data_IF_327886384955
#
_entry.id   IF_327886384955
#
_cell.length_a   1.000
_cell.length_b   1.000
_cell.length_c   1.000
_cell.angle_alpha   90.00
_cell.angle_beta   90.00
_cell.angle_gamma   90.00
#
_symmetry.space_group_name_H-M   'P 1'
#
loop_
_entity.id
_entity.type
_entity.pdbx_description
1 polymer ?
#
# COMPACT_ATOMS: atom_id res chain seq x y z
N UNK A 1 47.64 -53.00 -12.81
CA UNK A 1 47.59 -51.97 -13.42
C UNK A 1 45.51 -52.27 -13.61
N UNK A 2 44.48 -51.66 -13.19
CA UNK A 2 44.56 -50.05 -12.84
C UNK A 2 43.24 -50.43 -12.04
N UNK A 3 43.16 -49.64 -10.84
CA UNK A 3 41.93 -49.49 -9.87
C UNK A 3 40.77 -48.63 -10.66
N UNK A 4 39.78 -49.28 -10.58
CA UNK A 4 38.54 -47.97 -10.79
C UNK A 4 37.51 -48.27 -9.52
N UNK A 5 37.79 -47.42 -8.60
CA UNK A 5 36.90 -46.92 -7.52
C UNK A 5 35.68 -46.19 -8.00
N UNK A 6 34.40 -46.14 -8.49
CA UNK A 6 33.92 -45.35 -8.64
C UNK A 6 32.70 -44.90 -7.24
N UNK A 7 33.55 -43.50 -7.02
CA UNK A 7 32.92 -42.88 -6.10
C UNK A 7 31.40 -42.04 -6.81
N UNK A 8 29.95 -42.13 -6.45
CA UNK A 8 29.33 -41.71 -6.57
C UNK A 8 29.33 -40.00 -5.95
N UNK A 9 29.25 -38.78 -6.50
CA UNK A 9 29.39 -37.50 -5.95
C UNK A 9 28.08 -37.51 -5.89
N UNK A 10 27.42 -37.21 -5.19
CA UNK A 10 25.72 -37.20 -5.14
C UNK A 10 25.86 -35.39 -4.72
N UNK A 11 25.97 -34.68 -5.82
CA UNK A 11 25.57 -33.31 -5.59
C UNK A 11 23.97 -32.83 -5.45
N UNK A 12 23.79 -32.29 -3.77
CA UNK A 12 22.63 -31.82 -3.57
C UNK A 12 22.25 -30.53 -4.26
N UNK A 13 21.76 -30.44 -5.15
CA UNK A 13 20.97 -28.71 -5.63
C UNK A 13 19.83 -28.32 -5.14
N UNK A 14 20.28 -27.98 -3.64
CA UNK A 14 18.75 -26.80 -2.89
C UNK A 14 18.75 -25.87 -4.17
N UNK A 15 17.71 -26.42 -4.35
CA UNK A 15 17.24 -25.25 -5.15
C UNK A 15 16.22 -24.30 -4.12
N UNK A 16 17.23 -23.37 -3.59
CA UNK A 16 16.22 -22.36 -2.84
C UNK A 16 14.72 -21.72 -3.59
N UNK A 17 14.17 -22.14 -3.18
CA UNK A 17 12.66 -21.48 -2.89
C UNK A 17 12.75 -20.22 -2.56
N UNK A 18 13.11 -19.07 -3.17
CA UNK A 18 12.79 -17.58 -2.64
C UNK A 18 11.52 -16.97 -3.08
N UNK A 19 10.85 -17.61 -2.22
CA UNK A 19 9.05 -17.16 -2.53
C UNK A 19 9.27 -15.36 -2.39
N UNK A 20 9.82 -15.31 -3.92
CA UNK A 20 8.97 -13.63 -4.39
C UNK A 20 7.32 -14.11 -4.28
N UNK A 21 6.88 -13.28 -3.44
CA UNK A 21 5.21 -13.09 -3.17
C UNK A 21 4.92 -12.76 -5.05
N UNK A 22 4.30 -13.21 -5.68
CA UNK A 22 3.59 -13.06 -6.90
C UNK A 22 3.72 -11.46 -7.22
N UNK A 23 4.00 -10.94 -7.98
CA UNK A 23 4.22 -9.78 -8.43
C UNK A 23 2.80 -9.81 -9.90
N UNK A 24 1.86 -9.01 -9.67
CA UNK A 24 0.83 -8.58 -10.36
C UNK A 24 1.77 -8.21 -11.82
N UNK A 25 1.95 -8.56 -12.64
CA UNK A 25 2.79 -7.55 -14.23
C UNK A 25 1.25 -7.33 -14.94
N UNK A 26 1.00 -6.08 -14.82
CA UNK A 26 -0.22 -5.84 -16.00
C UNK A 26 0.44 -5.66 -17.37
N UNK A 27 -0.19 -6.21 -18.31
CA UNK A 27 0.37 -6.56 -20.05
C UNK A 27 0.51 -4.52 -20.42
N UNK A 28 1.44 -4.42 -21.02
CA UNK A 28 2.23 -4.66 -22.16
C UNK A 28 4.22 -4.73 -21.97
N UNK A 29 4.64 -5.73 -22.23
CA UNK A 29 5.80 -6.38 -21.91
C UNK A 29 5.95 -6.55 -20.24
N UNK A 30 6.75 -8.03 -20.18
CA UNK A 30 7.08 -8.35 -18.89
C UNK A 30 8.81 -7.28 -18.94
N UNK A 31 8.43 -6.20 -18.12
CA UNK A 31 9.27 -5.93 -17.93
C UNK A 31 9.60 -6.14 -16.10
N UNK A 32 10.85 -6.88 -15.69
CA UNK A 32 11.28 -7.31 -14.70
C UNK A 32 11.66 -5.86 -13.85
N UNK A 33 11.90 -4.68 -14.56
CA UNK A 33 12.05 -3.17 -14.95
C UNK A 33 11.53 -2.44 -14.73
N UNK A 34 10.60 -2.19 -14.20
CA UNK A 34 9.03 -1.14 -13.82
C UNK A 34 9.06 -0.01 -12.71
N UNK A 35 8.21 0.60 -12.89
CA UNK A 35 8.09 1.62 -11.35
C UNK A 35 7.08 0.28 -10.35
N UNK A 36 6.80 0.30 -9.16
CA UNK A 36 5.94 -0.12 -9.02
C UNK A 36 5.23 0.60 -7.43
N UNK A 37 3.77 0.68 -7.86
CA UNK A 37 2.46 1.58 -7.16
C UNK A 37 1.56 0.77 -6.60
N UNK A 38 1.36 1.16 -5.43
CA UNK A 38 0.10 0.84 -4.66
C UNK A 38 -0.42 1.97 -4.19
N UNK A 39 -2.07 1.82 -4.71
CA UNK A 39 -2.98 3.08 -4.50
C UNK A 39 -3.35 3.10 -2.99
N UNK A 40 -3.74 3.99 -2.50
CA UNK A 40 -4.21 3.69 -0.88
C UNK A 40 -5.17 5.09 -1.16
N UNK A 41 -6.64 4.32 -1.12
CA UNK A 41 -7.70 5.23 -0.76
C UNK A 41 -8.33 5.42 0.67
N UNK A 42 -7.90 6.19 0.83
CA UNK A 42 -8.86 7.23 2.85
C UNK A 42 -9.45 7.97 2.67
N UNK A 43 -10.21 8.87 1.22
CA UNK A 43 -11.13 9.90 1.52
C UNK A 43 -12.55 9.21 2.22
N UNK A 44 -12.85 9.55 2.84
CA UNK A 44 -14.04 8.69 3.54
C UNK A 44 -15.44 9.27 2.94
N UNK A 45 -15.51 9.97 2.47
CA UNK A 45 -16.78 11.06 1.43
C UNK A 45 -16.51 10.74 -0.20
N UNK A 46 -15.08 10.32 -0.69
CA UNK A 46 -15.37 10.04 -1.83
C UNK A 46 -16.25 8.39 -2.28
N UNK A 47 -16.08 8.49 -3.86
CA UNK A 47 -16.90 7.21 -4.49
C UNK A 47 -15.83 6.39 -4.20
N UNK A 48 -16.44 4.84 -4.19
CA UNK A 48 -15.31 3.90 -5.12
C UNK A 48 -14.41 4.38 -6.17
N UNK A 49 -13.57 3.69 -6.64
CA UNK A 49 -12.97 4.31 -7.23
C UNK A 49 -11.93 2.73 -8.12
N UNK A 50 -12.06 3.10 -9.89
CA UNK A 50 -11.62 2.71 -10.43
C UNK A 50 -9.78 3.68 -10.77
N UNK A 51 -8.94 2.76 -10.99
CA UNK A 51 -7.60 2.92 -11.28
C UNK A 51 -7.39 2.87 -12.79
N UNK A 52 -6.78 3.73 -13.47
CA UNK A 52 -6.28 3.48 -15.19
C UNK A 52 -5.45 4.32 -15.10
N UNK A 53 -3.88 3.28 -16.03
CA UNK A 53 -2.98 3.68 -16.58
C UNK A 53 -2.34 3.34 -17.82
N UNK A 54 -2.11 4.48 -18.28
CA UNK A 54 -2.02 4.59 -19.97
C UNK A 54 -3.29 4.48 -20.65
N UNK A 55 -4.55 4.80 -19.88
CA UNK A 55 -5.98 4.27 -20.07
C UNK A 55 -6.44 3.17 -20.27
N UNK A 56 -5.38 1.97 -19.44
CA UNK A 56 -5.70 1.04 -19.28
C UNK A 56 -6.11 0.71 -17.78
N UNK A 57 -7.52 0.44 -17.52
CA UNK A 57 -7.82 0.08 -16.03
C UNK A 57 -7.17 -1.24 -15.64
N UNK A 58 -6.82 -0.96 -14.11
CA UNK A 58 -5.73 -1.75 -13.70
C UNK A 58 -6.18 -2.25 -12.61
N UNK A 59 -7.09 -1.38 -11.59
CA UNK A 59 -7.84 -1.95 -10.63
C UNK A 59 -9.14 -2.70 -11.00
N UNK A 60 -9.31 -3.84 -11.09
CA UNK A 60 -10.03 -5.03 -11.59
C UNK A 60 -10.59 -5.07 -13.00
N UNK A 61 -9.89 -7.08 -13.63
CA UNK A 61 -10.96 -7.48 -14.61
C UNK A 61 -10.81 -6.72 -16.36
N UNK A 62 -10.15 -7.47 -17.14
CA UNK A 62 -9.60 -6.99 -18.10
C UNK A 62 -10.93 -6.90 -19.07
N UNK A 63 -11.08 -5.91 -19.85
CA UNK A 63 -11.75 -5.36 -20.94
C UNK A 63 -12.52 -7.33 -21.76
N UNK A 64 -13.86 -7.27 -21.67
CA UNK A 64 -14.50 -8.26 -22.87
C UNK A 64 -13.37 -8.56 -23.96
N UNK A 65 -12.99 -9.97 -23.85
CA UNK A 65 -11.89 -10.49 -24.70
C UNK A 65 -10.83 -9.97 -24.23
N UNK A 66 -9.74 -9.50 -23.12
CA UNK A 66 -8.02 -9.20 -22.64
C UNK A 66 -8.22 -10.60 -22.33
N UNK A 67 -7.11 -11.43 -22.61
CA UNK A 67 -6.52 -12.95 -22.05
C UNK A 67 -5.56 -12.53 -20.99
N UNK A 68 -5.61 -12.85 -19.58
CA UNK A 68 -4.99 -12.65 -18.62
C UNK A 68 -3.31 -12.27 -18.56
N UNK A 69 -3.06 -11.41 -17.68
CA UNK A 69 -1.99 -11.93 -17.13
C UNK A 69 -2.43 -11.49 -14.77
N UNK A 70 -2.33 -13.25 -14.66
CA UNK A 70 -2.71 -12.79 -12.95
C UNK A 70 -3.20 -11.60 -12.28
N UNK A 71 -4.72 -11.58 -12.52
CA UNK A 71 -5.41 -11.05 -11.17
C UNK A 71 -6.62 -12.05 -10.82
N UNK A 72 -6.15 -12.49 -9.06
CA UNK A 72 -7.31 -13.78 -8.90
C UNK A 72 -8.60 -13.81 -9.31
N UNK A 73 -9.36 -15.39 -9.89
CA UNK A 73 -10.45 -15.45 -10.45
C UNK A 73 -11.71 -15.08 -9.52
N UNK A 74 -11.73 -13.23 -9.52
CA UNK A 74 -13.07 -12.93 -8.73
C UNK A 74 -13.23 -11.30 -9.64
N UNK A 75 -14.78 -11.09 -9.81
CA UNK A 75 -15.37 -10.31 -10.49
C UNK A 75 -14.50 -9.02 -9.58
N UNK A 76 -14.82 -7.77 -10.49
CA UNK A 76 -13.98 -6.93 -10.61
C UNK A 76 -14.73 -6.27 -9.42
N UNK A 77 -13.55 -5.69 -8.19
CA UNK A 77 -14.49 -4.98 -7.67
C UNK A 77 -13.07 -3.50 -7.40
N UNK A 78 -14.48 -2.40 -7.19
CA UNK A 78 -14.14 -1.23 -6.97
C UNK A 78 -12.84 -1.25 -6.05
N UNK A 79 -12.11 -0.03 -5.80
CA UNK A 79 -11.44 0.54 -4.40
C UNK A 79 -12.07 1.41 -3.77
N UNK A 80 -12.22 0.74 -2.18
CA UNK A 80 -13.28 1.55 -1.72
C UNK A 80 -12.80 2.14 -0.50
N UNK A 81 -13.24 3.34 0.34
CA UNK A 81 -12.22 3.86 1.66
C UNK A 81 -11.76 2.80 2.47
N UNK A 82 -10.54 2.95 2.66
CA UNK A 82 -10.31 2.11 3.99
C UNK A 82 -9.50 0.59 3.05
N UNK A 83 -9.40 0.86 1.69
CA UNK A 83 -8.64 -0.34 1.18
C UNK A 83 -7.54 -0.01 0.08
N UNK A 84 -6.71 -1.07 -0.65
CA UNK A 84 -5.73 -0.70 -1.43
C UNK A 84 -5.41 -1.36 -2.63
N UNK A 85 -5.05 -0.91 -3.68
CA UNK A 85 -5.02 -1.71 -5.08
C UNK A 85 -3.66 -1.67 -4.78
N UNK A 86 -2.52 -2.91 -5.20
CA UNK A 86 -3.37 -3.98 -5.07
C UNK A 86 -3.49 -4.50 -3.72
N UNK A 87 -4.30 -5.80 -3.43
CA UNK A 87 -5.25 -5.62 -2.16
C UNK A 87 -4.28 -6.54 -1.85
N UNK A 88 -5.36 -7.58 -0.63
CA UNK A 88 -4.06 -8.57 0.29
C UNK A 88 -3.30 -9.46 -0.76
N UNK A 89 -2.41 -9.53 -0.04
CA UNK A 89 -1.35 -11.03 -1.01
C UNK A 89 -0.29 -10.46 -1.61
N UNK A 90 -0.32 -9.01 -2.17
CA UNK A 90 0.42 -8.23 -3.54
C UNK A 90 0.51 -7.10 -2.84
N UNK A 91 2.08 -6.41 -2.84
CA UNK A 91 2.32 -5.08 -2.21
C UNK A 91 1.98 -3.77 -3.12
N UNK A 92 2.54 -4.35 -4.46
CA UNK A 92 2.68 -3.36 -5.85
C UNK A 92 2.52 -4.18 -7.35
N UNK A 93 2.09 -2.92 -7.57
CA UNK A 93 1.56 -3.18 -9.28
C UNK A 93 2.66 -2.65 -9.79
N UNK A 94 3.09 -3.46 -10.79
CA UNK A 94 4.29 -3.56 -11.68
C UNK A 94 3.69 -2.28 -13.07
N UNK A 95 4.27 -1.39 -13.04
CA UNK A 95 3.65 -0.08 -14.13
C UNK A 95 5.43 0.69 -14.83
N UNK A 96 5.04 1.09 -15.78
CA UNK A 96 6.49 1.59 -16.80
C UNK A 96 6.62 2.65 -15.73
N UNK A 97 7.89 2.93 -16.31
CA UNK A 97 8.78 4.03 -15.21
C UNK A 97 8.37 5.45 -16.84
N UNK A 98 9.17 6.86 -15.90
CA UNK A 98 9.10 7.68 -16.72
C UNK A 98 7.95 8.83 -16.47
N UNK A 99 7.15 9.11 -17.42
CA UNK A 99 6.36 10.01 -17.08
C UNK A 99 4.80 8.99 -17.37
N UNK A 100 3.72 8.81 -16.81
CA UNK A 100 2.80 7.76 -16.42
C UNK A 100 1.57 8.08 -16.31
N UNK A 101 0.94 8.60 -17.36
CA UNK A 101 -0.51 8.98 -17.11
C UNK A 101 -1.31 8.03 -16.07
N UNK A 102 -2.28 8.57 -15.37
CA UNK A 102 -3.19 8.02 -14.71
C UNK A 102 -4.48 8.62 -14.70
N UNK A 103 -5.65 7.92 -14.69
CA UNK A 103 -7.08 8.44 -14.47
C UNK A 103 -7.29 7.43 -13.23
N UNK A 104 -8.40 8.17 -12.27
CA UNK A 104 -9.04 8.02 -11.51
C UNK A 104 -10.69 8.37 -11.63
N UNK A 105 -11.43 6.50 -11.76
CA UNK A 105 -12.95 7.07 -12.17
C UNK A 105 -14.00 6.72 -11.09
N UNK A 106 -15.04 7.01 -11.10
CA UNK A 106 -15.99 6.37 -9.69
C UNK A 106 -16.53 5.25 -11.26
N UNK A 107 -16.15 3.75 -10.69
CA UNK A 107 -17.27 2.76 -11.46
C UNK A 107 -18.55 2.92 -11.54
N UNK A 108 -19.09 2.52 -12.87
CA UNK A 108 -20.17 2.52 -13.34
C UNK A 108 -21.07 1.92 -12.20
N UNK A 109 -22.31 2.61 -12.05
CA UNK A 109 -23.44 1.67 -10.99
C UNK A 109 -24.03 0.56 -11.84
N UNK A 110 -24.39 0.88 -13.06
CA UNK A 110 -25.08 -0.15 -14.04
C UNK A 110 -24.30 -0.42 -15.38
N UNK A 111 -24.21 -1.23 -16.02
CA UNK A 111 -23.95 -1.20 -18.19
C UNK A 111 -24.38 0.29 -18.56
N UNK A 112 -25.01 0.81 -18.41
CA UNK A 112 -25.52 1.64 -19.15
C UNK A 112 -24.91 3.46 -17.92
N UNK A 113 -24.33 3.34 -16.85
CA UNK A 113 -23.87 4.15 -16.49
C UNK A 113 -22.47 4.63 -16.70
N UNK A 114 -22.17 6.14 -17.19
CA UNK A 114 -20.99 6.65 -17.19
C UNK A 114 -20.09 6.80 -16.11
N UNK A 115 -18.79 6.39 -16.25
CA UNK A 115 -18.17 6.00 -15.23
C UNK A 115 -17.44 8.09 -14.98
N UNK A 116 -17.29 8.44 -13.85
CA UNK A 116 -17.26 10.00 -14.31
C UNK A 116 -15.93 10.38 -13.24
N UNK A 117 -15.17 10.72 -13.94
CA UNK A 117 -13.74 10.77 -13.50
C UNK A 117 -13.86 11.44 -12.56
N UNK A 118 -12.81 11.05 -11.41
CA UNK A 118 -12.40 11.86 -10.00
C UNK A 118 -11.29 12.76 -9.90
N UNK A 119 -10.09 11.65 -11.08
CA UNK A 119 -8.89 12.55 -10.46
C UNK A 119 -8.15 12.91 -12.32
N UNK A 120 -7.43 13.12 -12.48
CA UNK A 120 -6.47 12.39 -13.63
C UNK A 120 -5.00 13.52 -13.20
N UNK A 121 -3.83 12.59 -13.62
CA UNK A 121 -2.51 13.33 -13.24
C UNK A 121 -1.70 12.29 -14.12
N UNK A 122 -0.29 13.41 -14.63
CA UNK A 122 0.45 12.63 -15.09
C UNK A 122 1.59 12.20 -13.67
N UNK A 123 2.06 10.57 -13.40
CA UNK A 123 3.22 10.45 -12.64
C UNK A 123 4.29 10.57 -13.34
N UNK A 124 5.78 10.46 -12.33
CA UNK A 124 6.71 10.88 -12.78
C UNK A 124 7.41 9.28 -11.74
N UNK A 125 7.75 8.53 -12.28
CA UNK A 125 8.19 7.07 -11.73
C UNK A 125 9.37 6.51 -11.88
N UNK A 126 10.15 6.61 -11.02
CA UNK A 126 11.19 5.96 -11.45
C UNK A 126 11.34 4.83 -11.66
N UNK A 127 12.52 4.11 -12.36
CA UNK A 127 12.77 2.37 -12.62
C UNK A 127 13.00 1.72 -11.19
N UNK A 128 12.82 0.91 -11.17
CA UNK A 128 12.83 0.13 -9.57
C UNK A 128 12.54 0.65 -8.21
N UNK A 129 12.19 1.95 -8.23
CA UNK A 129 11.44 2.55 -7.14
C UNK A 129 9.75 2.43 -6.84
N UNK A 130 9.18 2.19 -5.46
CA UNK A 130 8.43 1.93 -5.23
C UNK A 130 7.67 3.22 -4.66
N UNK A 131 5.98 3.29 -5.02
CA UNK A 131 5.32 4.08 -4.58
C UNK A 131 3.92 4.30 -3.95
N UNK A 132 3.52 5.11 -3.01
CA UNK A 132 2.25 5.12 -2.44
C UNK A 132 1.34 6.44 -3.35
N UNK A 133 0.48 5.80 -3.80
CA UNK A 133 -0.70 6.83 -4.92
C UNK A 133 -1.94 6.71 -3.42
N UNK A 134 -1.73 8.05 -2.68
CA UNK A 134 -2.59 8.06 -1.73
C UNK A 134 -3.71 9.22 -2.20
N UNK A 135 -5.35 8.78 -2.30
CA UNK A 135 -6.63 9.23 -2.48
C UNK A 135 -6.87 9.87 -1.19
N UNK A 136 -7.35 11.30 -0.81
CA UNK A 136 -7.83 11.53 0.22
C UNK A 136 -8.67 12.95 0.74
N UNK A 137 -8.18 13.53 1.79
CA UNK A 137 -9.66 14.70 1.87
C UNK A 137 -10.97 14.54 1.79
N UNK A 138 -11.98 15.24 1.78
CA UNK A 138 -12.98 15.45 2.24
C UNK A 138 -13.87 16.02 0.87
N UNK A 139 -15.53 15.34 1.02
CA UNK A 139 -16.24 15.69 -0.19
C UNK A 139 -15.60 15.02 -1.63
N UNK A 140 -16.80 14.84 -2.46
CA UNK A 140 -16.63 14.12 -3.86
C UNK A 140 -15.49 14.39 -4.75
N UNK A 141 -14.48 15.01 -4.19
CA UNK A 141 -13.55 15.10 -5.52
C UNK A 141 -12.10 15.44 -3.90
N UNK A 142 -11.76 14.04 -4.02
CA UNK A 142 -10.61 13.76 -3.37
C UNK A 142 -9.47 14.22 -3.85
N UNK A 143 -8.45 14.72 -2.90
CA UNK A 143 -7.12 14.87 -3.28
C UNK A 143 -5.76 13.71 -3.85
N UNK A 144 -5.39 13.51 -4.92
CA UNK A 144 -4.35 12.47 -5.30
C UNK A 144 -2.68 12.95 -4.76
N UNK A 145 -2.42 11.95 -4.45
CA UNK A 145 -1.10 12.32 -4.06
C UNK A 145 -0.14 11.03 -3.98
N UNK A 146 1.16 11.26 -5.53
CA UNK A 146 2.34 10.24 -5.14
C UNK A 146 3.20 10.70 -4.24
N UNK A 147 3.81 9.67 -3.09
CA UNK A 147 4.81 9.63 -2.15
C UNK A 147 5.85 8.09 -2.40
N UNK A 148 6.89 8.38 -2.75
CA UNK A 148 8.19 7.52 -2.86
C UNK A 148 7.90 6.48 -1.28
N UNK A 149 8.15 5.52 -1.30
CA UNK A 149 8.36 4.36 -0.33
C UNK A 149 9.68 3.63 -0.39
N UNK A 150 10.67 4.77 0.15
CA UNK A 150 11.81 4.55 0.54
C UNK A 150 11.99 3.50 2.02
N UNK A 151 12.96 2.52 1.30
CA UNK A 151 12.70 1.56 1.85
C UNK A 151 14.39 1.09 2.98
N UNK A 152 15.37 2.16 2.03
CA UNK A 152 17.04 2.36 2.85
C UNK A 152 17.27 1.86 3.79
N UNK A 153 16.64 2.54 4.73
CA UNK A 153 16.53 2.09 6.52
C UNK A 153 15.47 1.01 7.05
N UNK A 154 15.22 -0.11 6.02
CA UNK A 154 14.97 -0.94 6.21
C UNK A 154 15.27 -2.55 6.08
N UNK A 155 16.60 -2.61 7.32
CA UNK A 155 17.41 -3.52 6.81
C UNK A 155 17.81 -5.06 7.87
N UNK A 156 17.13 -4.24 8.88
CA UNK A 156 16.91 -5.64 10.06
C UNK A 156 15.54 -6.47 9.94
N UNK A 157 15.64 -8.01 9.71
CA UNK A 157 14.22 -8.65 9.43
C UNK A 157 14.31 -9.09 10.80
N UNK A 158 14.76 -8.84 11.90
CA UNK A 158 14.07 -9.07 13.22
C UNK A 158 13.25 -7.99 14.05
N UNK A 159 13.67 -6.58 13.05
CA UNK A 159 12.56 -5.23 13.34
C UNK A 159 11.10 -5.39 12.18
N UNK A 160 10.41 -4.50 13.40
CA UNK A 160 8.98 -4.58 12.35
C UNK A 160 9.30 -2.98 12.11
N UNK A 161 9.25 -2.61 10.37
CA UNK A 161 9.74 -1.04 9.89
C UNK A 161 8.07 -0.59 9.95
N UNK A 162 8.15 1.04 10.44
CA UNK A 162 6.57 1.90 10.48
C UNK A 162 6.48 3.18 10.15
N UNK A 163 6.02 3.24 9.32
CA UNK A 163 5.64 5.05 8.54
C UNK A 163 4.67 5.25 9.04
N UNK A 164 4.55 6.56 9.66
CA UNK A 164 2.96 6.86 10.04
C UNK A 164 2.78 8.41 8.91
N UNK A 165 1.16 8.54 8.56
CA UNK A 165 0.43 9.23 7.57
C UNK A 165 -0.49 10.06 8.44
N UNK A 166 -0.35 11.64 8.41
CA UNK A 166 -1.40 12.14 8.88
C UNK A 166 -2.83 12.53 7.69
N UNK A 167 -3.44 11.80 7.83
CA UNK A 167 -4.39 12.64 6.08
C UNK A 167 -5.91 12.61 7.06
N UNK A 168 -5.83 13.59 8.10
CA UNK A 168 -7.09 13.26 8.72
C UNK A 168 -7.16 15.08 8.16
N UNK A 169 -8.08 15.24 7.69
CA UNK A 169 -8.26 16.97 7.37
C UNK A 169 -8.84 17.94 8.27
N UNK A 170 -7.98 19.48 8.68
CA UNK A 170 -8.50 19.91 9.68
C UNK A 170 -8.52 19.55 11.02
N UNK A 171 -7.48 18.55 11.34
CA UNK A 171 -7.25 17.84 12.80
C UNK A 171 -5.58 18.71 13.27
N UNK A 172 -5.80 18.91 14.35
CA UNK A 172 -4.60 18.79 15.22
C UNK A 172 -3.19 17.61 14.76
N UNK A 173 -1.74 18.45 14.56
CA UNK A 173 -0.80 17.32 14.77
C UNK A 173 -1.17 16.30 15.63
N UNK A 174 -0.76 15.28 15.33
CA UNK A 174 -0.79 13.99 15.88
C UNK A 174 0.70 12.94 15.89
N UNK A 175 0.74 12.55 17.10
CA UNK A 175 1.53 11.63 17.67
C UNK A 175 1.35 9.66 16.64
N UNK A 176 1.96 9.36 16.70
CA UNK A 176 2.00 7.81 16.13
C UNK A 176 2.70 7.23 17.46
N UNK A 177 1.97 6.50 18.23
CA UNK A 177 2.78 5.15 19.29
C UNK A 177 2.84 3.72 19.78
N UNK A 178 3.06 2.94 20.29
CA UNK A 178 2.49 1.98 20.54
C UNK A 178 1.46 2.25 21.71
N UNK A 179 0.94 1.17 21.90
CA UNK A 179 -0.31 1.10 22.90
C UNK A 179 0.23 1.08 24.29
N UNK A 180 1.79 0.65 24.48
CA UNK A 180 2.61 0.52 25.35
C UNK A 180 3.49 1.78 26.04
N UNK A 181 2.95 2.84 24.81
CA UNK A 181 3.43 4.08 25.51
C UNK A 181 4.30 4.92 24.59
N UNK A 182 5.45 4.00 23.75
CA UNK A 182 6.31 4.38 23.37
C UNK A 182 6.36 5.09 21.85
N UNK A 183 6.90 6.44 21.20
CA UNK A 183 6.47 7.37 20.64
C UNK A 183 6.90 6.92 19.33
N UNK A 184 6.45 6.78 18.04
CA UNK A 184 7.07 6.16 16.89
C UNK A 184 7.34 7.46 16.13
N UNK A 185 6.55 8.18 16.01
CA UNK A 185 6.35 9.14 15.16
C UNK A 185 5.60 10.52 15.97
N UNK A 186 6.11 11.87 15.68
CA UNK A 186 5.95 13.07 16.85
C UNK A 186 5.30 14.01 15.86
N UNK A 187 4.81 14.77 16.07
CA UNK A 187 4.00 15.95 15.99
C UNK A 187 3.53 16.26 14.21
N UNK A 188 2.98 15.37 13.82
CA UNK A 188 2.60 14.65 12.41
C UNK A 188 1.16 15.69 12.13
N UNK A 189 1.67 16.71 11.10
CA UNK A 189 0.52 17.51 11.25
C UNK A 189 -0.47 16.71 9.63
N UNK A 190 -1.22 17.52 9.13
CA UNK A 190 -2.19 16.55 7.82
C UNK A 190 -1.34 17.43 7.12
N UNK A 191 -1.39 15.65 5.79
CA UNK A 191 -0.37 15.62 4.63
C UNK A 191 1.13 15.27 5.37
N UNK A 192 1.54 15.24 6.36
CA UNK A 192 2.39 15.27 6.97
C UNK A 192 2.80 13.52 7.04
N UNK A 193 4.46 13.02 6.60
CA UNK A 193 4.89 11.79 6.49
C UNK A 193 6.05 11.69 7.36
N UNK A 194 6.07 10.72 8.19
CA UNK A 194 7.46 10.46 8.96
C UNK A 194 8.29 9.31 8.45
N UNK A 195 9.55 9.34 8.52
CA UNK A 195 10.28 8.22 8.00
C UNK A 195 9.98 6.90 8.46
N UNK A 196 10.17 5.63 7.70
CA UNK A 196 9.81 4.82 8.25
C UNK A 196 11.27 4.54 9.64
N UNK A 197 10.71 3.66 10.96
CA UNK A 197 11.15 3.54 12.40
C UNK A 197 11.14 2.21 12.71
N UNK A 198 12.30 1.45 13.37
CA UNK A 198 12.18 -0.19 13.27
C UNK A 198 11.54 0.02 14.99
N UNK A 199 10.66 -1.09 15.07
CA UNK A 199 10.11 -1.33 16.20
C UNK A 199 10.38 -2.51 16.63
N UNK A 200 10.98 -2.62 18.08
CA UNK A 200 11.74 -3.71 18.60
C UNK A 200 10.73 -4.96 19.08
N UNK A 201 9.85 -5.18 17.74
CA UNK A 201 8.62 -6.13 18.17
C UNK A 201 8.78 -6.62 16.81
N UNK A 202 9.06 -8.75 17.29
CA UNK A 202 9.13 -9.51 16.00
C UNK A 202 7.97 -10.00 14.78
N UNK A 203 6.26 -9.44 15.52
CA UNK A 203 5.34 -10.32 14.77
C UNK A 203 3.83 -9.93 14.90
N UNK A 204 4.07 -9.04 16.48
CA UNK A 204 2.38 -8.09 16.34
C UNK A 204 2.85 -6.85 17.14
N UNK A 205 2.32 -6.11 16.76
CA UNK A 205 2.52 -4.66 17.32
C UNK A 205 0.75 -3.87 17.82
N UNK A 206 0.46 -3.11 18.59
CA UNK A 206 -0.87 -2.47 18.80
C UNK A 206 -0.41 -0.97 18.84
N UNK A 207 -0.98 -0.55 17.86
CA UNK A 207 -0.59 1.33 17.57
C UNK A 207 -1.73 2.27 18.03
N UNK A 208 -1.59 3.14 18.47
CA UNK A 208 -2.48 4.21 18.70
C UNK A 208 -2.12 5.68 18.31
N UNK A 209 -2.93 6.52 17.83
CA UNK A 209 -2.42 7.88 17.88
C UNK A 209 -2.93 9.29 18.54
N UNK A 210 -2.10 10.25 18.82
CA UNK A 210 -2.56 10.64 19.96
C UNK A 210 -2.58 12.28 19.58
N UNK A 211 -3.36 13.21 20.47
CA UNK A 211 -2.82 14.53 20.14
C UNK A 211 -1.54 14.94 20.22
N UNK A 212 -0.68 15.39 19.96
CA UNK A 212 0.99 15.58 19.85
C UNK A 212 0.99 16.19 21.17
N UNK A 213 2.08 15.60 21.39
CA UNK A 213 2.71 15.86 22.77
C UNK A 213 2.04 15.63 24.13
N UNK A 214 0.62 14.56 24.19
CA UNK A 214 -0.13 14.22 25.22
C UNK A 214 -0.10 12.34 24.96
N UNK A 215 -0.56 12.25 25.77
CA UNK A 215 -0.90 10.59 26.15
C UNK A 215 -2.17 10.21 25.89
N UNK A 216 -3.14 11.28 25.52
CA UNK A 216 -4.62 10.66 25.21
C UNK A 216 -4.61 10.60 23.42
N UNK A 217 -5.30 9.23 24.06
CA UNK A 217 -5.46 8.34 22.83
C UNK A 217 -6.79 8.79 21.81
N UNK A 218 -6.91 9.56 20.56
CA UNK A 218 -7.90 9.77 19.57
C UNK A 218 -8.76 8.86 19.53
N UNK A 219 -8.51 7.24 19.16
CA UNK A 219 -8.94 6.01 19.03
C UNK A 219 -8.73 5.11 19.69
N UNK A 220 -9.49 3.69 19.93
CA UNK A 220 -8.76 2.11 20.28
C UNK A 220 -7.65 2.08 19.05
N UNK A 221 -6.81 0.92 19.78
CA UNK A 221 -5.88 0.51 19.83
C UNK A 221 -5.80 -0.48 18.44
N UNK A 222 -5.02 0.06 17.36
CA UNK A 222 -5.05 -0.75 15.96
C UNK A 222 -3.56 -2.22 16.57
N UNK A 223 -4.41 -3.04 16.34
CA UNK A 223 -3.58 -4.29 16.24
C UNK A 223 -2.85 -4.93 14.51
N UNK A 224 -1.49 -4.34 14.49
CA UNK A 224 -1.52 -5.63 13.12
C UNK A 224 -0.19 -7.01 13.56
N UNK A 225 -0.80 -8.11 12.81
CA UNK A 225 -0.16 -8.87 13.08
C UNK A 225 0.20 -9.85 11.76
N UNK A 226 1.30 -10.38 11.76
CA UNK A 226 2.17 -11.13 10.70
C UNK A 226 2.79 -12.63 11.15
N UNK A 227 2.89 -13.48 10.55
CA UNK A 227 3.50 -14.51 10.29
C UNK A 227 5.47 -14.40 10.23
N UNK A 228 5.75 -13.42 9.63
CA UNK A 228 7.26 -12.97 9.09
C UNK A 228 7.34 -11.92 9.59
N UNK A 229 8.74 -11.79 9.93
CA UNK A 229 9.66 -10.44 10.48
C UNK A 229 9.87 -10.10 9.28
N UNK A 230 10.61 -8.96 9.67
CA UNK A 230 11.10 -7.86 8.66
C UNK A 230 9.70 -7.00 7.83
N UNK A 231 8.65 -7.16 8.16
CA UNK A 231 7.50 -6.14 7.64
C UNK A 231 7.47 -5.00 8.01
N UNK A 232 7.42 -4.01 6.69
CA UNK A 232 7.15 -2.41 6.41
C UNK A 232 5.92 -2.06 6.61
N UNK A 233 5.64 -1.38 6.88
CA UNK A 233 4.01 -0.97 6.96
C UNK A 233 4.34 0.41 7.06
N UNK A 234 3.11 0.91 6.31
CA UNK A 234 2.38 2.62 6.70
C UNK A 234 1.14 2.62 7.17
N UNK A 235 1.15 3.46 7.98
CA UNK A 235 0.15 3.45 9.24
C UNK A 235 -0.42 4.62 9.35
N UNK A 236 -1.46 4.93 8.31
CA UNK A 236 -2.18 6.44 8.25
C UNK A 236 -4.06 6.33 9.00
N UNK A 237 -3.65 8.16 9.85
CA UNK A 237 -4.62 8.41 10.40
C UNK A 237 -5.83 9.10 9.17
N UNK A 238 -6.47 8.15 9.00
CA UNK A 238 -7.74 8.84 8.53
C UNK A 238 -9.05 8.88 8.90
N UNK A 239 -10.13 9.48 8.35
CA UNK A 239 -11.44 9.84 8.39
C UNK A 239 -11.43 11.37 8.40
N UNK A 240 -12.24 12.10 9.15
CA UNK A 240 -12.80 13.38 9.00
C UNK A 240 -12.99 13.96 10.77
N UNK A 241 -12.03 14.72 11.36
CA UNK A 241 -12.36 15.04 12.44
C UNK A 241 -13.56 15.43 13.41
N UNK A 242 -13.76 15.52 13.95
CA UNK A 242 -15.85 14.97 14.81
C UNK A 242 -16.96 14.74 14.22
N UNK A 243 -16.77 14.06 13.19
CA UNK A 243 -17.06 12.77 12.77
C UNK A 243 -17.40 11.31 13.33
N UNK A 244 -18.78 10.87 13.59
CA UNK A 244 -19.01 9.58 13.62
C UNK A 244 -19.05 8.60 12.46
N UNK A 245 -19.29 7.11 13.11
CA UNK A 245 -19.49 5.98 12.07
C UNK A 245 -18.48 6.16 11.27
N UNK A 246 -18.64 5.33 10.15
CA UNK A 246 -17.91 5.22 9.03
C UNK A 246 -16.79 6.29 8.79
N UNK A 247 -16.83 7.14 8.70
CA UNK A 247 -15.88 8.57 8.79
C UNK A 247 -15.29 8.82 9.77
N UNK A 248 -15.44 8.14 10.95
CA UNK A 248 -14.49 8.30 12.07
C UNK A 248 -12.97 8.73 12.15
N UNK A 249 -12.43 9.37 12.58
CA UNK A 249 -11.19 9.03 12.63
C UNK A 249 -10.65 7.99 13.70
N UNK A 250 -9.34 6.95 12.75
CA UNK A 250 -9.23 6.02 12.89
C UNK A 250 -7.64 5.56 12.25
N UNK A 251 -6.88 4.74 12.66
CA UNK A 251 -6.13 4.01 12.16
C UNK A 251 -6.05 3.24 10.99
N UNK A 252 -5.95 3.07 9.78
CA UNK A 252 -5.14 2.42 8.99
C UNK A 252 -4.29 1.80 8.56
N UNK A 253 -3.59 0.46 7.95
CA UNK A 253 -2.65 -0.01 8.14
C UNK A 253 -2.65 -0.90 6.90
N UNK A 254 -1.18 -0.62 5.97
CA UNK A 254 -0.94 -1.53 4.65
C UNK A 254 0.16 -1.71 4.66
N UNK A 255 0.98 -2.98 4.13
CA UNK A 255 2.05 -3.22 4.07
C UNK A 255 2.35 -2.40 2.87
N UNK A 256 3.56 -2.62 3.15
CA UNK A 256 4.42 -1.87 2.06
C UNK A 256 5.57 -3.14 1.42
N UNK A 257 6.30 -4.29 2.18
CA UNK A 257 7.29 -4.99 2.22
C UNK A 257 6.76 -6.07 3.38
#
# INVERSE_FOLDING_TARGET
MRNYTYVLLLLATLIGWSCERETLSIPSTPTPAGARIKLVHTAPEAASIDLYINDQKISAGLPTGASSISAGTGTPTAITYGSTFPGSGVSYAVVQSGQVPITLSSPAATTTSSTTTVATQTLTLNEGSYYSLLVFGTGTQPQVKLIPDDFSAANDPSKFYVRFINLIPNAPAYDLALSTGTVLASNIAYQGISSFVGVDVSNNASFVFRLAGTTTNVTTAQTFTSSTSGRVVTIVAQGIFGRTGTAVPRLFIYVNR
#
